data_IF_693691472043
#
_entry.id   IF_693691472043
#
_cell.length_a   1.000
_cell.length_b   1.000
_cell.length_c   1.000
_cell.angle_alpha   90.00
_cell.angle_beta   90.00
_cell.angle_gamma   90.00
#
_symmetry.space_group_name_H-M   'P 1'
#
loop_
_entity.id
_entity.type
_entity.pdbx_description
1 polymer ?
#
# COMPACT_ATOMS: atom_id res chain seq x y z
N UNK A 1 13.68 14.41 -26.17
CA UNK A 1 14.33 14.40 -25.83
C UNK A 1 14.00 13.97 -24.05
N UNK A 2 12.69 15.36 -23.50
CA UNK A 2 12.10 15.05 -22.29
C UNK A 2 11.31 13.30 -21.86
N UNK A 3 10.53 13.12 -22.74
CA UNK A 3 9.54 12.04 -22.60
C UNK A 3 10.43 10.72 -22.30
N UNK A 4 11.85 10.45 -22.40
CA UNK A 4 12.84 9.42 -22.70
C UNK A 4 13.53 9.60 -21.13
N UNK A 5 13.54 10.94 -20.21
CA UNK A 5 13.94 11.26 -19.66
C UNK A 5 13.27 10.46 -18.10
N UNK A 6 11.88 10.87 -18.51
CA UNK A 6 10.62 10.76 -17.82
C UNK A 6 10.14 9.25 -17.44
N UNK A 7 10.79 8.57 -18.20
CA UNK A 7 10.21 7.04 -18.03
C UNK A 7 11.21 6.26 -17.39
N UNK A 8 12.97 7.18 -17.79
CA UNK A 8 14.24 6.71 -16.99
C UNK A 8 13.90 7.00 -15.57
N UNK A 9 13.15 8.16 -15.33
CA UNK A 9 13.09 8.38 -14.42
C UNK A 9 11.98 7.82 -13.33
N UNK A 10 10.83 7.32 -14.05
CA UNK A 10 9.90 6.62 -13.70
C UNK A 10 10.38 5.29 -13.04
N UNK A 11 11.14 4.49 -13.85
CA UNK A 11 11.55 2.99 -13.85
C UNK A 11 12.16 3.26 -12.70
N UNK A 12 13.48 3.82 -12.51
CA UNK A 12 14.50 4.13 -10.88
C UNK A 12 13.73 4.02 -9.85
N UNK A 13 12.35 5.31 -9.86
CA UNK A 13 11.74 5.72 -8.96
C UNK A 13 11.02 4.74 -8.52
N UNK A 14 10.01 3.63 -9.57
CA UNK A 14 9.59 2.43 -9.32
C UNK A 14 10.61 1.49 -8.56
N UNK A 15 10.96 0.93 -9.04
CA UNK A 15 12.03 0.44 -8.16
C UNK A 15 12.53 -0.16 -6.74
N UNK A 16 12.90 1.57 -6.66
CA UNK A 16 13.55 2.02 -5.10
C UNK A 16 12.01 1.81 -4.08
N UNK A 17 10.86 2.53 -4.87
CA UNK A 17 9.64 2.69 -3.88
C UNK A 17 8.76 1.13 -3.95
N UNK A 18 9.08 0.21 -4.60
CA UNK A 18 8.70 -1.31 -4.30
C UNK A 18 9.69 -1.44 -3.79
N UNK A 19 10.63 -1.67 -3.05
CA UNK A 19 10.96 -1.73 -2.50
C UNK A 19 11.04 -1.81 -0.64
N UNK A 20 11.37 -0.09 -0.66
CA UNK A 20 10.78 0.65 0.14
C UNK A 20 9.33 0.29 0.41
N UNK A 21 8.45 -0.10 -0.34
CA UNK A 21 6.97 -0.38 -0.01
C UNK A 21 6.75 -1.67 1.02
N UNK A 22 7.71 -2.81 0.30
CA UNK A 22 7.68 -4.21 0.63
C UNK A 22 8.24 -3.98 1.94
N UNK A 23 9.83 -3.28 2.77
CA UNK A 23 9.95 -3.21 3.76
C UNK A 23 9.26 -2.35 4.89
N UNK A 24 8.35 -1.28 4.14
CA UNK A 24 7.29 -0.26 5.01
C UNK A 24 6.37 -1.02 5.51
N UNK A 25 6.06 -2.59 4.22
CA UNK A 25 4.63 -2.86 4.55
C UNK A 25 3.64 -2.09 4.09
N UNK A 26 3.78 -1.26 3.00
CA UNK A 26 2.75 -0.43 2.52
C UNK A 26 2.38 -1.58 0.72
N UNK A 27 0.81 -1.41 0.69
CA UNK A 27 0.29 -1.46 -0.56
C UNK A 27 0.85 -1.33 -1.43
N UNK A 28 2.59 -2.47 -2.39
CA UNK A 28 2.85 -1.33 -3.46
C UNK A 28 1.96 -1.53 -5.00
N UNK A 29 0.84 -1.86 -4.86
CA UNK A 29 0.10 -1.51 -5.94
C UNK A 29 -0.70 0.01 -5.83
N UNK A 30 -0.43 0.32 -4.07
CA UNK A 30 -0.65 1.82 -4.20
C UNK A 30 0.30 2.75 -4.59
N UNK A 31 1.24 2.64 -4.20
CA UNK A 31 2.60 3.08 -4.10
C UNK A 31 2.82 3.65 -5.27
N UNK A 32 2.50 2.43 -5.96
CA UNK A 32 2.92 2.46 -7.83
C UNK A 32 2.13 3.45 -8.72
N UNK A 33 0.80 3.19 -7.82
CA UNK A 33 -0.59 3.91 -9.02
C UNK A 33 -0.25 5.95 -8.47
N UNK A 34 0.15 6.13 -7.51
CA UNK A 34 0.40 7.45 -7.09
C UNK A 34 1.79 7.85 -7.56
N UNK A 35 2.83 7.23 -7.77
CA UNK A 35 3.98 7.74 -8.59
C UNK A 35 3.30 7.72 -9.91
N UNK A 36 3.41 7.14 -10.46
CA UNK A 36 2.58 6.89 -12.07
C UNK A 36 1.34 8.48 -12.20
N UNK A 37 0.89 8.51 -11.02
CA UNK A 37 -0.23 9.93 -11.21
C UNK A 37 0.63 11.11 -11.07
N UNK A 38 1.86 10.81 -10.33
CA UNK A 38 3.01 12.54 -9.76
C UNK A 38 3.50 12.79 -11.38
N UNK A 39 3.84 11.73 -12.09
CA UNK A 39 4.27 12.18 -13.12
C UNK A 39 3.31 12.36 -14.55
N UNK A 40 2.21 11.43 -14.70
CA UNK A 40 1.18 11.69 -15.68
C UNK A 40 0.32 12.94 -15.44
N UNK A 41 0.05 13.45 -14.18
CA UNK A 41 -0.93 14.70 -14.01
C UNK A 41 0.04 15.67 -13.41
N UNK A 42 1.23 15.64 -13.16
CA UNK A 42 2.06 17.26 -13.04
C UNK A 42 2.26 18.27 -13.81
N UNK A 43 1.80 19.47 -13.35
CA UNK A 43 2.06 20.77 -14.40
C UNK A 43 3.65 20.91 -14.74
N UNK A 44 4.02 20.46 -15.90
CA UNK A 44 5.28 20.75 -16.47
C UNK A 44 5.46 22.83 -16.66
N UNK A 45 4.34 22.97 -16.55
CA UNK A 45 4.67 24.26 -16.97
C UNK A 45 5.38 25.35 -15.55
N UNK A 46 5.51 24.70 -14.55
CA UNK A 46 6.28 25.06 -13.36
C UNK A 46 7.56 24.35 -12.77
N UNK A 47 8.49 24.86 -12.94
CA UNK A 47 9.77 24.53 -12.24
C UNK A 47 9.88 24.57 -11.07
N UNK A 48 9.68 23.12 -10.62
CA UNK A 48 9.68 22.81 -9.43
C UNK A 48 9.83 21.72 -9.19
N UNK A 49 9.76 20.82 -8.05
CA UNK A 49 10.18 19.49 -7.45
C UNK A 49 9.03 18.59 -6.91
N UNK A 50 8.66 17.58 -7.61
CA UNK A 50 8.21 16.35 -6.88
C UNK A 50 8.62 16.20 -5.52
N UNK A 51 8.22 16.04 -4.92
CA UNK A 51 8.34 15.66 -3.52
C UNK A 51 7.57 14.41 -2.81
N UNK A 52 8.57 13.50 -2.42
CA UNK A 52 7.98 12.12 -1.63
C UNK A 52 9.18 12.20 -0.27
N UNK A 53 8.10 12.11 0.94
CA UNK A 53 8.23 12.31 2.01
C UNK A 53 8.15 11.29 2.56
N UNK A 54 8.67 10.35 3.74
CA UNK A 54 8.44 8.85 3.85
C UNK A 54 8.83 9.68 5.70
N UNK A 55 7.67 9.65 6.02
CA UNK A 55 7.62 9.37 7.70
C UNK A 55 6.94 7.71 8.28
N UNK A 56 7.57 7.64 9.32
CA UNK A 56 7.47 6.84 10.32
C UNK A 56 5.72 5.97 10.16
N UNK A 57 4.29 6.73 9.75
CA UNK A 57 3.66 6.70 10.13
C UNK A 57 2.52 6.79 8.46
N UNK A 58 3.12 7.37 7.20
CA UNK A 58 2.75 7.28 6.30
C UNK A 58 3.79 7.61 5.02
N UNK A 59 3.17 7.79 3.92
CA UNK A 59 4.07 8.39 3.31
C UNK A 59 3.31 9.85 1.92
N UNK A 60 4.22 10.61 2.05
CA UNK A 60 2.99 11.46 1.22
C UNK A 60 4.26 12.41 0.34
N UNK A 61 2.91 11.94 -1.03
CA UNK A 61 3.76 12.20 -2.48
C UNK A 61 2.94 13.67 -2.87
N UNK A 62 3.64 14.38 -3.20
CA UNK A 62 3.05 16.08 -3.47
C UNK A 62 3.41 16.23 -4.85
N UNK A 63 2.97 16.57 -5.71
CA UNK A 63 3.65 17.41 -7.19
C UNK A 63 2.80 18.78 -7.57
N UNK A 64 3.19 19.48 -8.38
CA UNK A 64 2.85 20.32 -8.78
C UNK A 64 1.57 20.51 -9.78
N UNK A 65 0.46 21.58 -9.42
CA UNK A 65 -0.49 21.41 -10.50
C UNK A 65 -1.61 20.45 -9.50
N UNK A 66 -2.44 21.33 -9.49
CA UNK A 66 -3.74 21.09 -8.65
C UNK A 66 -4.56 20.28 -9.94
N UNK A 67 -6.06 19.59 -9.65
CA UNK A 67 -6.58 18.92 -10.28
C UNK A 67 -7.66 20.93 -11.06
N UNK A 68 -7.57 19.78 -12.70
CA UNK A 68 -7.93 21.03 -13.18
C UNK A 68 -9.71 20.61 -13.84
N UNK A 69 -9.48 22.08 -14.34
CA UNK A 69 -11.09 22.12 -14.38
C UNK A 69 -11.78 22.35 -12.84
N UNK A 70 -12.98 22.42 -13.04
CA UNK A 70 -14.38 21.38 -12.21
C UNK A 70 -13.89 20.19 -11.35
N UNK A 71 -13.27 19.83 -11.73
CA UNK A 71 -12.39 17.96 -11.30
C UNK A 71 -12.32 18.16 -9.54
N UNK A 72 -13.10 17.65 -9.02
CA UNK A 72 -12.62 17.49 -7.35
C UNK A 72 -12.02 16.27 -6.96
N UNK A 73 -11.73 16.43 -5.64
CA UNK A 73 -11.14 15.56 -4.79
C UNK A 73 -12.30 13.95 -4.87
N UNK A 74 -13.58 14.26 -4.61
CA UNK A 74 -14.87 13.80 -4.55
C UNK A 74 -15.38 13.00 -5.82
N UNK A 75 -14.99 14.03 -7.35
CA UNK A 75 -15.06 13.25 -9.00
C UNK A 75 -13.55 12.48 -8.54
N UNK A 76 -12.26 12.39 -8.17
CA UNK A 76 -11.70 11.60 -8.61
C UNK A 76 -11.88 10.08 -8.00
N UNK A 77 -12.52 10.31 -6.84
CA UNK A 77 -12.88 9.38 -5.70
C UNK A 77 -13.51 8.65 -6.39
N UNK A 78 -14.60 8.78 -7.45
CA UNK A 78 -15.39 8.27 -8.18
C UNK A 78 -14.82 7.65 -9.34
N UNK A 79 -14.06 7.95 -9.65
CA UNK A 79 -13.26 7.40 -11.17
C UNK A 79 -12.92 8.01 -11.91
N UNK A 80 -13.11 9.40 -11.91
CA UNK A 80 -13.11 10.63 -13.10
C UNK A 80 -11.98 10.88 -13.11
N UNK A 81 -10.95 10.51 -14.30
CA UNK A 81 -10.30 11.08 -14.68
C UNK A 81 -9.68 12.05 -15.76
N UNK A 82 -9.51 13.12 -15.61
CA UNK A 82 -9.19 14.08 -16.90
C UNK A 82 -7.74 14.23 -16.82
N UNK A 83 -6.89 13.55 -17.90
CA UNK A 83 -5.17 13.87 -17.92
C UNK A 83 -4.43 14.94 -18.55
N UNK A 84 -3.70 15.89 -17.34
CA UNK A 84 -3.10 16.80 -17.83
C UNK A 84 -2.28 16.75 -19.12
N UNK A 85 -1.49 15.53 -19.29
CA UNK A 85 -0.63 15.32 -20.30
C UNK A 85 -0.74 14.41 -21.21
N UNK A 86 -1.62 14.21 -22.31
CA UNK A 86 -2.57 13.56 -22.95
C UNK A 86 -1.20 12.14 -23.98
N UNK A 87 -0.28 13.37 -24.49
CA UNK A 87 1.30 12.74 -25.13
C UNK A 87 1.56 11.88 -24.31
N UNK A 88 2.04 12.44 -22.79
CA UNK A 88 3.26 11.39 -22.02
C UNK A 88 2.04 10.45 -21.43
N UNK A 89 0.75 10.19 -21.19
CA UNK A 89 -0.16 9.49 -20.92
C UNK A 89 -0.16 8.06 -22.36
N UNK A 90 0.17 8.70 -23.44
CA UNK A 90 -0.42 7.62 -24.51
C UNK A 90 1.08 6.93 -24.52
N UNK A 91 2.58 7.49 -24.27
CA UNK A 91 3.88 7.22 -24.08
C UNK A 91 4.18 5.84 -22.91
N UNK A 92 2.96 6.71 -21.99
CA UNK A 92 3.20 5.34 -20.87
C UNK A 92 2.49 4.29 -20.97
N UNK A 93 1.13 4.22 -21.72
CA UNK A 93 0.63 3.44 -22.30
C UNK A 93 1.11 2.39 -23.10
N UNK A 94 2.14 2.65 -23.84
CA UNK A 94 2.63 1.97 -24.98
C UNK A 94 3.68 1.41 -23.99
N UNK A 95 4.99 2.21 -23.23
CA UNK A 95 6.06 1.63 -22.54
C UNK A 95 5.95 0.74 -21.66
N UNK A 96 4.98 1.46 -20.61
CA UNK A 96 4.57 0.55 -19.13
C UNK A 96 3.29 -0.18 -19.35
N UNK A 97 3.25 -0.44 -20.63
CA UNK A 97 1.71 -1.22 -20.29
C UNK A 97 0.77 -0.98 -19.09
N UNK A 98 0.21 0.58 -19.13
CA UNK A 98 -0.62 1.17 -18.01
C UNK A 98 -1.82 1.35 -18.65
N UNK A 99 -3.12 0.79 -18.03
CA UNK A 99 -4.46 0.98 -18.59
C UNK A 99 -5.07 2.66 -18.01
N UNK A 100 -5.10 3.17 -19.31
CA UNK A 100 -5.43 4.57 -19.38
C UNK A 100 -6.55 5.09 -18.99
N UNK A 101 -7.63 4.28 -18.19
CA UNK A 101 -8.97 4.43 -18.09
C UNK A 101 -9.51 5.22 -16.62
N UNK A 102 -8.80 5.79 -15.93
CA UNK A 102 -9.20 6.43 -14.96
C UNK A 102 -9.22 5.38 -13.74
N UNK A 103 -8.77 4.49 -13.87
CA UNK A 103 -8.90 3.33 -12.48
C UNK A 103 -7.63 3.36 -11.70
N UNK A 104 -6.84 4.13 -11.85
CA UNK A 104 -5.97 4.02 -11.24
C UNK A 104 -5.92 4.56 -9.38
N UNK A 105 -7.12 5.96 -9.31
CA UNK A 105 -7.48 6.25 -7.94
C UNK A 105 -8.36 4.80 -7.48
N UNK A 106 -8.96 4.37 -8.27
CA UNK A 106 -9.93 3.20 -7.51
C UNK A 106 -8.93 1.77 -7.40
N UNK A 107 -7.86 1.77 -8.15
CA UNK A 107 -6.69 0.74 -8.04
C UNK A 107 -6.19 0.75 -6.49
N UNK A 108 -5.66 2.34 -5.88
CA UNK A 108 -4.93 2.58 -5.07
C UNK A 108 -6.37 2.59 -3.25
N UNK A 109 -7.29 3.27 -3.81
CA UNK A 109 -8.42 2.25 -2.70
C UNK A 109 -8.49 1.46 -2.62
N UNK A 110 -8.69 0.62 -3.56
CA UNK A 110 -9.02 -1.16 -3.27
C UNK A 110 -7.84 -1.76 -2.99
N UNK A 111 -6.41 -1.35 -2.80
CA UNK A 111 -5.36 -1.69 -2.26
C UNK A 111 -5.74 -1.61 -1.03
N UNK A 112 -6.18 -0.11 -0.37
CA UNK A 112 -6.60 0.11 0.74
C UNK A 112 -7.55 -0.09 1.89
N UNK A 113 -8.80 -1.37 1.19
CA UNK A 113 -9.82 -1.90 1.17
C UNK A 113 -10.07 -2.34 2.47
N UNK A 114 -8.82 -3.41 2.70
CA UNK A 114 -9.13 -3.66 4.20
C UNK A 114 -8.41 -3.46 5.45
N UNK A 115 -8.13 -2.08 5.18
CA UNK A 115 -7.42 -1.58 6.41
C UNK A 115 -8.32 -0.56 6.33
N UNK A 116 -7.96 -0.07 7.92
CA UNK A 116 -8.81 0.83 8.54
C UNK A 116 -8.60 2.19 8.13
N UNK A 117 -7.38 2.58 8.25
CA UNK A 117 -6.57 3.42 7.29
C UNK A 117 -6.96 3.90 5.88
N UNK A 118 -6.93 5.09 5.03
CA UNK A 118 -7.23 5.33 4.02
C UNK A 118 -6.33 6.75 3.24
N UNK A 119 -6.31 6.09 1.78
CA UNK A 119 -5.50 7.32 1.50
C UNK A 119 -6.56 8.46 1.48
N UNK A 120 -5.62 10.01 1.74
CA UNK A 120 -5.94 10.78 1.52
C UNK A 120 -6.11 11.46 0.46
N UNK A 121 -6.34 12.71 0.14
CA UNK A 121 -6.16 13.35 -1.26
C UNK A 121 -6.28 15.01 -1.19
N UNK A 122 -5.43 15.89 -1.42
CA UNK A 122 -5.81 17.26 -1.25
C UNK A 122 -5.06 17.82 -2.20
N UNK A 123 -6.02 18.88 -2.78
CA UNK A 123 -5.80 19.75 -4.01
C UNK A 123 -5.82 21.04 -3.86
N UNK A 124 -5.02 22.05 -3.48
CA UNK A 124 -4.46 22.87 -2.81
C UNK A 124 -3.58 23.70 -2.70
N UNK A 125 -3.54 25.01 -3.35
CA UNK A 125 -2.15 26.00 -3.19
C UNK A 125 -1.07 25.40 -4.33
N UNK A 126 -1.62 25.51 -5.40
CA UNK A 126 -0.82 24.81 -6.76
C UNK A 126 -0.34 23.61 -6.59
N UNK A 127 -0.90 22.51 -5.63
CA UNK A 127 0.08 21.26 -5.63
C UNK A 127 -1.25 20.14 -5.31
N UNK A 128 -0.85 18.59 -6.21
CA UNK A 128 -2.34 17.81 -5.39
C UNK A 128 -0.63 16.90 -5.16
N UNK A 129 -2.11 16.62 -3.30
CA UNK A 129 -0.92 15.70 -2.48
C UNK A 129 -1.64 14.71 -2.25
N UNK A 130 -0.79 13.24 -2.57
CA UNK A 130 -1.73 12.07 -1.18
C UNK A 130 -0.82 11.67 -0.86
N UNK A 131 -1.48 10.95 0.34
CA UNK A 131 -1.05 10.77 1.72
C UNK A 131 -1.61 9.59 1.80
N UNK A 132 -0.68 8.69 1.89
CA UNK A 132 -0.40 7.27 2.12
C UNK A 132 -0.06 6.48 3.93
N UNK A 133 -1.51 6.27 4.30
CA UNK A 133 -1.01 6.37 5.78
C UNK A 133 -0.69 4.82 6.15
N UNK A 134 0.03 4.42 6.72
CA UNK A 134 1.01 3.13 7.14
C UNK A 134 -0.28 2.38 7.45
N UNK A 135 -0.59 0.78 6.85
CA UNK A 135 -1.43 0.27 7.22
C UNK A 135 -1.63 -0.35 8.42
N UNK A 136 -2.47 -0.51 8.74
CA UNK A 136 -2.79 -0.99 10.32
C UNK A 136 -3.48 -2.39 9.44
N UNK A 137 -2.79 -3.58 9.97
CA UNK A 137 -3.19 -5.04 9.95
C UNK A 137 -4.63 -5.26 11.05
N UNK A 138 -5.78 -5.62 10.35
CA UNK A 138 -6.92 -5.81 11.42
C UNK A 138 -7.78 -7.27 11.00
N UNK A 139 -7.55 -7.97 12.34
CA UNK A 139 -8.04 -9.25 12.25
C UNK A 139 -9.75 -8.83 13.12
N UNK A 140 -10.79 -9.52 12.78
CA UNK A 140 -12.16 -9.57 13.49
C UNK A 140 -12.40 -7.62 14.06
N UNK A 141 -11.65 -6.82 13.68
CA UNK A 141 -11.92 -5.41 13.70
C UNK A 141 -11.35 -4.48 14.68
N UNK A 142 -10.22 -5.63 15.61
CA UNK A 142 -9.28 -5.14 16.32
C UNK A 142 -7.47 -4.88 15.52
N UNK A 143 -6.71 -3.80 15.67
CA UNK A 143 -5.30 -3.40 15.15
C UNK A 143 -4.17 -4.38 15.71
N UNK A 144 -4.02 -5.07 14.53
CA UNK A 144 -3.10 -6.41 14.95
C UNK A 144 -1.31 -5.84 14.74
N UNK A 145 -0.91 -6.41 16.08
CA UNK A 145 0.34 -5.76 15.49
C UNK A 145 1.42 -6.75 14.61
N UNK A 146 2.05 -5.84 13.66
CA UNK A 146 3.48 -6.39 12.35
C UNK A 146 3.88 -8.03 12.64
N UNK A 147 4.22 -7.65 14.06
CA UNK A 147 4.89 -9.47 14.44
C UNK A 147 3.68 -10.32 14.68
N UNK A 148 2.58 -10.00 14.78
CA UNK A 148 1.59 -11.58 14.81
C UNK A 148 1.40 -11.48 13.46
N UNK A 149 1.17 -10.91 12.02
CA UNK A 149 0.80 -10.52 10.67
C UNK A 149 1.44 -12.05 9.93
N UNK A 150 2.79 -12.19 9.96
CA UNK A 150 3.34 -13.49 9.34
C UNK A 150 2.74 -14.26 10.07
N UNK A 151 2.53 -14.77 11.63
CA UNK A 151 1.71 -15.96 11.80
C UNK A 151 -0.06 -15.80 11.51
N UNK A 152 -0.56 -15.29 11.16
CA UNK A 152 -2.13 -15.58 11.21
C UNK A 152 -2.15 -15.36 9.32
N UNK A 153 -1.08 -15.03 8.61
CA UNK A 153 -0.85 -15.17 7.29
C UNK A 153 -0.81 -16.70 7.27
N UNK A 154 0.48 -16.95 7.94
CA UNK A 154 0.40 -18.79 8.04
C UNK A 154 -0.37 -19.26 7.86
N UNK A 155 -1.64 -19.16 9.23
CA UNK A 155 -2.69 -19.38 9.84
C UNK A 155 -4.20 -19.38 8.87
N UNK A 156 -3.68 -18.65 7.83
CA UNK A 156 -5.26 -18.21 7.10
C UNK A 156 -4.93 -19.27 5.79
N UNK A 157 -3.75 -19.51 5.82
CA UNK A 157 -3.52 -20.69 4.64
C UNK A 157 -3.67 -22.10 5.15
N UNK A 158 -3.00 -22.45 6.33
CA UNK A 158 -3.22 -23.23 6.42
C UNK A 158 -4.28 -24.13 7.23
N UNK A 159 -5.28 -22.80 7.80
CA UNK A 159 -6.10 -23.55 8.69
C UNK A 159 -5.61 -23.46 10.44
N UNK A 160 -5.50 -25.18 10.87
CA UNK A 160 -4.69 -25.29 12.20
C UNK A 160 -3.57 -25.59 12.06
N UNK A 161 -2.69 -24.80 12.75
CA UNK A 161 -1.52 -25.36 12.75
C UNK A 161 -0.65 -24.92 14.01
N UNK A 162 0.42 -26.02 14.59
CA UNK A 162 1.22 -26.38 16.02
C UNK A 162 2.12 -25.00 15.80
N UNK A 163 2.46 -25.23 17.58
CA UNK A 163 3.99 -23.86 17.31
C UNK A 163 5.11 -24.34 17.03
N UNK A 164 5.33 -26.24 16.45
CA UNK A 164 6.39 -26.28 15.75
C UNK A 164 6.18 -25.46 14.26
N UNK A 165 5.53 -26.25 13.94
CA UNK A 165 5.10 -25.30 12.02
C UNK A 165 5.26 -24.24 12.23
N UNK A 166 4.49 -23.48 12.74
CA UNK A 166 4.83 -21.34 12.90
C UNK A 166 6.48 -21.51 13.10
N UNK A 167 7.23 -22.13 13.82
CA UNK A 167 8.50 -22.19 14.26
C UNK A 167 9.56 -22.19 12.64
N UNK A 168 9.10 -23.44 12.53
CA UNK A 168 9.63 -23.75 10.99
C UNK A 168 9.41 -23.17 9.98
N UNK A 169 8.37 -22.49 9.76
CA UNK A 169 7.43 -21.82 9.04
C UNK A 169 8.23 -20.74 8.78
N UNK A 170 8.50 -20.25 10.12
CA UNK A 170 8.58 -18.41 10.28
C UNK A 170 9.96 -18.23 10.35
N UNK A 171 10.95 -19.37 10.65
CA UNK A 171 11.90 -19.25 11.35
C UNK A 171 12.51 -18.35 12.77
N UNK A 172 11.30 -18.66 13.29
CA UNK A 172 11.53 -18.03 14.56
C UNK A 172 11.77 -18.65 15.79
N UNK A 173 12.71 -18.00 17.02
CA UNK A 173 13.02 -18.88 17.73
C UNK A 173 11.45 -19.64 18.47
N UNK A 174 11.45 -20.20 19.16
CA UNK A 174 10.34 -21.17 19.85
C UNK A 174 9.56 -19.90 20.96
N UNK A 175 10.76 -19.31 21.73
CA UNK A 175 10.13 -18.25 23.02
C UNK A 175 9.33 -17.33 22.29
N UNK A 176 10.03 -17.08 20.99
CA UNK A 176 9.06 -15.79 20.67
C UNK A 176 7.85 -16.00 19.83
N UNK A 177 7.93 -17.46 19.40
CA UNK A 177 6.47 -17.76 19.39
C UNK A 177 5.55 -18.34 20.07
N UNK A 178 6.24 -18.85 20.91
CA UNK A 178 5.17 -19.26 22.46
C UNK A 178 4.73 -17.49 22.96
N UNK A 179 5.53 -16.56 23.00
CA UNK A 179 4.88 -15.44 23.43
C UNK A 179 3.95 -14.96 22.45
N UNK A 180 4.32 -14.62 21.42
CA UNK A 180 2.89 -14.41 19.87
C UNK A 180 1.99 -15.03 20.11
N UNK A 181 1.94 -16.62 20.63
CA UNK A 181 0.75 -17.21 20.49
C UNK A 181 -0.07 -16.95 22.14
N UNK A 182 0.87 -16.70 22.83
CA UNK A 182 0.11 -16.27 23.97
C UNK A 182 -0.67 -14.57 24.35
N UNK A 183 -0.14 -13.88 23.52
CA UNK A 183 -0.51 -12.42 23.34
C UNK A 183 -1.75 -12.71 22.30
N UNK A 184 -1.98 -13.29 21.33
CA UNK A 184 -2.40 -13.31 20.01
C UNK A 184 -3.71 -14.31 21.12
N UNK A 185 -3.56 -14.99 21.80
CA UNK A 185 -4.99 -15.84 22.94
C UNK A 185 -5.58 -14.95 23.72
N UNK A 186 -4.62 -13.79 24.44
CA UNK A 186 -4.99 -12.37 24.96
C UNK A 186 -6.18 -11.79 24.81
N UNK A 187 -5.78 -11.25 23.40
CA UNK A 187 -6.10 -10.24 22.50
C UNK A 187 -7.41 -11.12 21.51
N UNK A 188 -7.64 -12.04 21.69
CA UNK A 188 -8.91 -13.23 21.19
C UNK A 188 -8.83 -13.57 19.78
N UNK A 189 -7.57 -13.37 19.39
CA UNK A 189 -7.35 -13.39 17.42
C UNK A 189 -7.25 -14.81 17.23
N UNK A 190 -6.72 -15.75 18.28
CA UNK A 190 -7.01 -16.93 18.06
C UNK A 190 -7.46 -18.11 18.88
N UNK A 191 -7.86 -19.38 18.35
CA UNK A 191 -7.98 -20.00 20.03
C UNK A 191 -7.15 -21.10 19.39
N UNK A 192 -7.11 -22.14 20.99
CA UNK A 192 -6.58 -23.49 21.01
C UNK A 192 -7.00 -24.57 21.14
N UNK A 193 -6.94 -24.99 20.36
CA UNK A 193 -7.12 -26.38 20.23
C UNK A 193 -6.35 -27.57 20.79
N UNK A 194 -6.95 -28.25 21.70
CA UNK A 194 -6.19 -29.47 22.18
C UNK A 194 -6.58 -30.90 22.20
N UNK A 195 -5.76 -31.59 20.88
CA UNK A 195 -6.30 -33.57 21.15
C UNK A 195 -5.44 -33.98 21.85
N UNK A 196 -5.58 -34.48 22.83
CA UNK A 196 -4.74 -35.52 24.15
C UNK A 196 -3.83 -34.42 24.55
N UNK A 197 -2.17 -34.90 24.14
CA UNK A 197 -0.86 -34.03 24.41
C UNK A 197 -0.68 -33.32 23.69
N UNK A 198 -1.67 -33.03 22.67
CA UNK A 198 -1.12 -32.06 21.12
C UNK A 198 -2.04 -30.75 21.27
N UNK A 199 -1.53 -29.95 21.10
CA UNK A 199 -1.68 -28.90 20.99
C UNK A 199 -1.64 -28.07 19.93
N UNK A 200 -2.56 -27.41 19.46
CA UNK A 200 -2.60 -26.51 18.05
C UNK A 200 -3.11 -25.26 18.15
N UNK A 201 -3.51 -24.72 17.24
CA UNK A 201 -4.05 -22.89 17.40
C UNK A 201 -4.64 -22.80 15.93
N UNK A 202 -5.68 -22.17 15.95
CA UNK A 202 -6.13 -21.45 14.78
C UNK A 202 -7.27 -20.08 15.04
N UNK A 203 -6.96 -19.20 13.18
CA UNK A 203 -7.42 -18.31 13.80
C UNK A 203 -9.20 -18.57 14.30
N UNK A 204 -9.68 -17.39 15.10
CA UNK A 204 -11.03 -17.43 15.78
C UNK A 204 -12.63 -16.62 14.53
#
# INVERSE_FOLDING_TARGET
MVTGSLITQYITLKEKMIQISTEMKYPVKAVLEVIKNMILHRDYTYNGDSIIRIYKDRIEFTSLGELIGNLTVEGIRLGISVPRNLSLMKVFQEVVFTKGNGGGIQEMLSAYKEYKVKPVFKSIGGVFQVILPKPEYTVNGKVISDKYRRVLEFMEKRGIVSNKEIQEHLELKSTSVVNYLKEMLEVELIEKIREGRNISYKIK
#
